data_IF_320249792942
#
_entry.id   IF_320249792942
#
_cell.length_a   1.000
_cell.length_b   1.000
_cell.length_c   1.000
_cell.angle_alpha   90.00
_cell.angle_beta   90.00
_cell.angle_gamma   90.00
#
_symmetry.space_group_name_H-M   'P 1'
#
loop_
_entity.id
_entity.type
_entity.pdbx_description
1 polymer ?
#
# COMPACT_ATOMS: atom_id res chain seq x y z
N UNK A 1 -11.13 20.11 -17.20
CA UNK A 1 -10.13 18.64 -16.77
C UNK A 1 -11.31 18.86 -15.54
N UNK A 2 -11.53 16.71 -14.85
CA UNK A 2 -12.29 17.06 -14.03
C UNK A 2 -11.24 17.18 -12.77
N UNK A 3 -11.35 17.87 -12.09
CA UNK A 3 -10.86 17.81 -10.55
C UNK A 3 -11.38 17.08 -9.70
N UNK A 4 -11.04 15.76 -9.46
CA UNK A 4 -11.64 14.92 -7.95
C UNK A 4 -11.84 16.12 -6.67
N UNK A 5 -13.10 15.56 -6.29
CA UNK A 5 -12.87 16.90 -4.88
C UNK A 5 -13.05 16.08 -4.35
N UNK A 6 -11.94 16.68 -3.14
CA UNK A 6 -12.06 16.05 -1.86
C UNK A 6 -13.21 16.19 -0.87
N UNK A 7 -13.23 15.33 -0.78
CA UNK A 7 -14.42 15.02 0.49
C UNK A 7 -13.68 14.64 2.16
N UNK A 8 -14.60 15.61 3.14
CA UNK A 8 -14.18 14.98 4.15
C UNK A 8 -13.81 13.51 4.97
N UNK A 9 -14.63 12.32 4.34
CA UNK A 9 -15.09 10.92 4.78
C UNK A 9 -13.63 10.67 3.87
N UNK A 10 -12.96 11.07 3.09
CA UNK A 10 -11.91 10.06 2.29
C UNK A 10 -10.51 11.00 3.33
N UNK A 11 -10.88 12.07 3.69
CA UNK A 11 -9.38 12.46 4.01
C UNK A 11 -9.44 11.84 6.18
N UNK A 12 -10.79 11.35 6.32
CA UNK A 12 -10.98 10.57 7.63
C UNK A 12 -10.32 8.74 7.55
N UNK A 13 -10.44 8.51 6.32
CA UNK A 13 -10.74 7.19 5.58
C UNK A 13 -9.08 7.29 6.07
N UNK A 14 -8.54 8.25 4.83
CA UNK A 14 -6.68 8.45 5.28
C UNK A 14 -6.16 8.41 6.58
N UNK A 15 -6.58 9.05 7.13
CA UNK A 15 -6.12 9.24 8.82
C UNK A 15 -6.45 7.81 9.47
N UNK A 16 -7.31 7.32 9.09
CA UNK A 16 -7.56 6.02 10.12
C UNK A 16 -6.48 4.64 10.03
N UNK A 17 -6.08 5.36 8.08
CA UNK A 17 -5.15 4.19 7.69
C UNK A 17 -3.71 4.69 7.62
N UNK A 18 -3.49 5.78 7.88
CA UNK A 18 -1.68 5.85 8.71
C UNK A 18 -1.72 5.87 10.43
N UNK A 19 -3.41 6.46 11.14
CA UNK A 19 -2.72 5.92 12.47
C UNK A 19 -2.87 4.38 12.94
N UNK A 20 -3.18 3.83 11.95
CA UNK A 20 -3.05 2.10 12.01
C UNK A 20 -1.31 1.50 11.72
N UNK A 21 -1.12 2.47 10.90
CA UNK A 21 0.84 2.23 10.11
C UNK A 21 1.03 2.70 11.15
N UNK A 22 0.68 3.33 12.46
CA UNK A 22 1.62 4.04 13.82
C UNK A 22 2.33 4.97 13.32
N UNK A 23 1.78 6.17 12.10
CA UNK A 23 1.90 7.66 12.17
C UNK A 23 2.38 8.03 13.69
N UNK A 24 2.94 8.49 14.15
CA UNK A 24 3.05 9.80 14.96
C UNK A 24 3.30 11.14 14.86
N UNK A 25 3.02 12.12 15.97
CA UNK A 25 3.52 13.63 15.71
C UNK A 25 4.73 13.61 15.46
N UNK A 26 5.20 14.32 14.36
CA UNK A 26 6.65 14.64 14.51
C UNK A 26 7.80 13.57 13.59
N UNK A 27 6.84 12.58 13.30
CA UNK A 27 7.43 11.07 12.26
C UNK A 27 7.63 11.91 11.00
N UNK A 28 8.60 11.39 10.37
CA UNK A 28 9.29 11.85 9.28
C UNK A 28 8.34 10.73 8.15
N UNK A 29 7.37 11.10 7.32
CA UNK A 29 7.15 10.53 6.00
C UNK A 29 7.27 10.84 4.90
N UNK A 30 7.67 10.39 3.85
CA UNK A 30 7.70 10.21 2.71
C UNK A 30 5.77 10.06 1.66
N UNK A 31 5.79 10.65 1.34
CA UNK A 31 4.76 10.27 0.05
C UNK A 31 4.97 10.28 -1.10
N UNK A 32 5.56 9.21 -1.69
CA UNK A 32 6.37 8.67 -3.01
C UNK A 32 4.83 8.71 -4.10
N UNK A 33 5.18 9.56 -5.10
CA UNK A 33 4.62 9.59 -6.11
C UNK A 33 5.26 9.87 -7.84
N UNK A 34 4.36 9.40 -8.80
CA UNK A 34 4.53 9.40 -9.88
C UNK A 34 4.41 10.64 -10.51
N UNK A 35 4.87 11.30 -12.00
CA UNK A 35 4.34 12.12 -12.74
C UNK A 35 2.75 11.81 -13.31
N UNK A 36 2.40 10.69 -12.86
CA UNK A 36 0.76 10.29 -13.62
C UNK A 36 -0.06 9.92 -12.87
N UNK A 37 0.69 9.60 -11.12
CA UNK A 37 -0.05 9.71 -9.85
C UNK A 37 -1.50 10.41 -9.84
N UNK A 38 -2.52 9.28 -9.44
CA UNK A 38 -3.75 10.12 -8.65
C UNK A 38 -3.47 11.27 -7.79
N UNK A 39 -3.46 12.53 -8.69
CA UNK A 39 -3.25 13.75 -7.42
C UNK A 39 -4.15 14.10 -6.03
N UNK A 40 -5.58 13.59 -6.33
CA UNK A 40 -6.46 13.37 -5.04
C UNK A 40 -5.92 12.67 -4.01
N UNK A 41 -4.75 11.24 -4.11
CA UNK A 41 -4.67 10.50 -3.05
C UNK A 41 -3.09 11.50 -3.10
N UNK A 42 -2.84 12.06 -3.43
CA UNK A 42 -1.44 13.02 -2.81
C UNK A 42 -1.75 13.87 -1.79
N UNK A 43 -2.59 15.18 -2.39
CA UNK A 43 -3.66 15.26 -1.47
C UNK A 43 -4.45 15.64 -0.29
N UNK A 44 -4.85 14.17 -0.29
CA UNK A 44 -5.54 13.55 1.17
C UNK A 44 -4.41 12.96 1.68
N UNK A 45 -3.40 12.37 1.40
CA UNK A 45 -1.96 12.32 2.13
C UNK A 45 -1.99 13.18 2.78
N UNK A 46 -1.42 14.26 2.14
CA UNK A 46 -0.58 15.00 2.81
C UNK A 46 -1.75 15.85 3.95
N UNK A 47 -2.94 15.49 3.63
CA UNK A 47 -3.92 16.58 4.64
C UNK A 47 -3.69 15.23 5.82
N UNK A 48 -4.32 14.19 5.49
CA UNK A 48 -4.45 13.21 6.50
C UNK A 48 -2.88 13.19 7.60
N UNK A 49 -2.08 13.06 6.57
CA UNK A 49 -0.73 12.78 7.60
C UNK A 49 -0.30 13.97 8.34
N UNK A 50 -0.60 15.13 7.97
CA UNK A 50 -0.91 16.87 8.33
C UNK A 50 -1.72 16.73 9.91
N UNK A 51 -2.91 16.12 9.93
CA UNK A 51 -3.60 16.23 10.60
C UNK A 51 -3.40 14.80 11.79
N UNK A 52 -2.30 14.44 11.74
CA UNK A 52 -1.76 13.54 12.32
C UNK A 52 -0.86 13.91 13.16
N UNK A 53 -0.21 15.45 12.97
CA UNK A 53 1.09 15.93 12.96
C UNK A 53 2.48 15.50 12.44
N UNK A 54 2.45 14.57 11.05
CA UNK A 54 3.93 14.25 10.89
C UNK A 54 4.32 15.01 10.04
N UNK A 55 5.45 14.82 9.90
CA UNK A 55 6.66 15.85 9.18
C UNK A 55 6.80 15.46 7.44
N UNK A 56 5.86 15.70 7.41
CA UNK A 56 5.34 15.26 5.21
C UNK A 56 6.76 15.83 4.58
N UNK A 57 7.15 14.71 3.79
CA UNK A 57 7.69 15.50 3.02
C UNK A 57 7.59 14.95 1.09
N UNK A 58 7.82 15.29 0.24
CA UNK A 58 7.53 14.72 -1.40
C UNK A 58 8.36 14.14 -2.17
N UNK A 59 8.80 13.17 -2.86
CA UNK A 59 9.50 12.48 -3.89
C UNK A 59 8.59 12.19 -4.84
N UNK A 60 8.58 12.60 -5.84
CA UNK A 60 8.04 12.64 -7.39
C UNK A 60 8.85 12.30 -8.05
N UNK A 61 8.74 11.06 -8.77
CA UNK A 61 9.84 10.90 -9.90
C UNK A 61 8.51 10.77 -10.95
N UNK A 62 9.58 10.63 -12.28
CA UNK A 62 8.88 10.42 -13.68
C UNK A 62 8.30 9.19 -13.79
N UNK A 63 7.29 9.13 -14.25
CA UNK A 63 6.30 7.46 -14.78
C UNK A 63 7.08 6.89 -16.02
N UNK A 64 7.19 5.74 -15.65
CA UNK A 64 8.26 4.78 -16.68
C UNK A 64 7.51 4.84 -17.81
N UNK A 65 7.94 4.73 -19.06
CA UNK A 65 7.16 4.46 -20.06
C UNK A 65 6.43 3.09 -19.97
N UNK A 66 5.26 3.21 -20.56
CA UNK A 66 4.79 1.82 -20.72
C UNK A 66 5.18 1.40 -21.76
N UNK A 67 5.66 -0.08 -21.64
CA UNK A 67 5.84 -1.20 -23.18
C UNK A 67 5.26 -2.06 -22.96
N UNK A 68 3.98 -2.51 -22.31
CA UNK A 68 3.30 -3.39 -21.92
C UNK A 68 1.69 -3.39 -22.88
N UNK A 69 1.79 -4.29 -23.98
CA UNK A 69 0.33 -4.36 -24.84
C UNK A 69 -1.03 -3.80 -24.40
N UNK A 70 -0.84 -4.28 -22.68
CA UNK A 70 -2.35 -3.93 -21.92
C UNK A 70 -2.26 -2.96 -20.81
N UNK A 71 -2.68 -2.00 -20.73
CA UNK A 71 -2.69 -0.99 -19.34
C UNK A 71 -2.85 -2.30 -17.90
N UNK A 72 -1.68 -2.32 -17.51
CA UNK A 72 -1.83 -3.08 -16.61
C UNK A 72 -1.17 -2.31 -15.23
N UNK A 73 -2.33 -2.10 -14.57
CA UNK A 73 -1.94 -1.33 -13.46
C UNK A 73 -1.84 -1.97 -11.84
N UNK A 74 -1.64 -1.58 -11.06
CA UNK A 74 -1.75 -2.13 -9.74
C UNK A 74 -0.69 -3.14 -9.30
N UNK A 75 -0.11 -3.89 -10.26
CA UNK A 75 1.25 -4.85 -10.47
C UNK A 75 2.10 -5.02 -8.91
N UNK A 76 2.29 -3.89 -8.20
CA UNK A 76 3.16 -4.18 -7.39
C UNK A 76 4.69 -3.96 -7.92
N UNK A 77 5.01 -4.01 -8.91
CA UNK A 77 6.17 -4.25 -9.65
C UNK A 77 6.68 -3.18 -9.86
N UNK A 78 6.50 -2.03 -9.51
CA UNK A 78 6.70 -0.14 -10.23
C UNK A 78 8.40 -0.53 -10.35
N UNK A 79 8.58 0.39 -11.25
CA UNK A 79 10.05 0.61 -11.75
C UNK A 79 10.41 1.93 -12.09
N UNK A 80 9.45 3.02 -11.12
CA UNK A 80 9.33 4.43 -11.24
C UNK A 80 10.87 4.78 -10.17
N UNK A 81 11.18 4.26 -9.00
CA UNK A 81 12.39 4.21 -8.46
C UNK A 81 13.62 4.04 -9.17
N UNK A 82 13.56 3.39 -10.68
CA UNK A 82 14.77 3.38 -11.16
C UNK A 82 16.26 3.02 -10.34
N UNK A 83 16.81 2.19 -9.50
CA UNK A 83 17.76 2.11 -8.54
C UNK A 83 18.31 3.44 -8.44
N UNK A 84 17.09 4.96 -8.44
CA UNK A 84 17.91 5.94 -7.70
C UNK A 84 18.14 6.10 -5.83
N UNK A 85 19.59 5.67 -6.33
CA UNK A 85 20.33 5.76 -5.00
C UNK A 85 19.66 6.70 -3.33
N UNK A 86 19.43 8.31 -3.57
CA UNK A 86 19.29 9.36 -3.36
C UNK A 86 17.33 8.97 -3.16
N UNK A 87 17.17 8.40 -3.98
CA UNK A 87 15.05 8.07 -3.84
C UNK A 87 15.45 7.12 -2.89
N UNK A 88 16.23 6.18 -2.73
CA UNK A 88 15.96 4.56 -2.12
C UNK A 88 16.23 5.07 -0.48
N UNK A 89 17.15 6.33 -0.47
CA UNK A 89 17.97 6.39 0.98
C UNK A 89 16.90 7.84 1.55
N UNK A 90 16.56 8.14 0.62
CA UNK A 90 15.04 9.74 1.25
C UNK A 90 14.10 8.68 1.87
N UNK A 91 13.87 7.52 1.05
CA UNK A 91 12.96 6.43 1.65
C UNK A 91 12.97 6.03 2.88
N UNK A 92 13.82 5.56 2.52
CA UNK A 92 14.67 4.49 3.88
C UNK A 92 14.85 4.93 4.99
N UNK A 93 14.87 6.29 5.28
CA UNK A 93 14.90 7.41 6.47
C UNK A 93 13.67 7.68 6.92
N UNK A 94 12.17 7.12 6.28
CA UNK A 94 11.30 7.50 6.78
C UNK A 94 10.97 7.14 7.73
N UNK A 95 10.01 7.09 8.74
CA UNK A 95 9.02 6.41 9.30
C UNK A 95 7.88 5.77 8.55
N UNK A 96 7.57 6.07 7.58
CA UNK A 96 6.61 5.68 6.61
C UNK A 96 6.82 5.88 5.30
N UNK A 97 6.17 5.07 4.18
CA UNK A 97 6.63 5.40 3.16
C UNK A 97 5.04 5.66 2.59
N UNK A 98 4.26 6.24 1.98
CA UNK A 98 3.15 6.66 1.84
C UNK A 98 3.48 5.99 0.19
N UNK A 99 3.78 4.85 -0.60
CA UNK A 99 3.32 4.50 -1.81
C UNK A 99 2.07 5.24 -2.90
N UNK A 100 2.26 6.06 -3.50
CA UNK A 100 1.23 6.33 -4.68
C UNK A 100 1.27 5.73 -5.89
N UNK A 101 2.66 4.93 -6.49
CA UNK A 101 3.08 5.18 -7.59
C UNK A 101 2.31 4.36 -8.04
N UNK A 102 2.12 4.52 -9.36
CA UNK A 102 0.90 3.28 -10.43
C UNK A 102 0.78 2.11 -10.23
N UNK A 103 2.11 1.77 -10.24
CA UNK A 103 2.09 -0.01 -9.80
C UNK A 103 2.20 -0.63 -8.51
N UNK A 104 2.54 0.31 -7.67
CA UNK A 104 3.37 0.14 -6.28
C UNK A 104 3.99 -0.54 -5.84
N UNK A 105 5.20 -0.82 -5.13
CA UNK A 105 6.19 -1.27 -4.92
C UNK A 105 6.17 -2.55 -3.97
N UNK A 106 5.18 -3.15 -4.09
CA UNK A 106 4.78 -4.49 -3.15
C UNK A 106 6.36 -5.49 -3.88
N UNK A 107 6.53 -5.49 -5.27
CA UNK A 107 7.67 -6.68 -5.78
C UNK A 107 8.49 -5.94 -6.24
N UNK A 108 8.81 -4.24 -6.14
CA UNK A 108 10.01 -3.55 -6.81
C UNK A 108 11.33 -4.01 -6.33
N UNK A 109 12.23 -3.73 -7.06
CA UNK A 109 13.63 -4.19 -6.60
C UNK A 109 13.92 -3.77 -5.07
N UNK A 110 13.53 -2.49 -5.00
CA UNK A 110 14.15 -0.89 -4.19
C UNK A 110 13.42 -1.30 -2.70
N UNK A 111 12.66 -2.38 -2.46
CA UNK A 111 11.44 -2.26 -1.56
C UNK A 111 12.50 -2.89 -0.54
N UNK A 112 13.06 -4.07 -0.80
CA UNK A 112 14.20 -4.54 0.11
C UNK A 112 14.95 -3.56 0.69
N UNK A 113 15.74 -2.93 0.29
CA UNK A 113 16.46 -1.51 0.95
C UNK A 113 15.81 -0.83 1.79
N UNK A 114 14.53 -0.25 0.93
CA UNK A 114 13.96 0.57 1.63
C UNK A 114 13.23 0.17 3.24
N UNK A 115 12.85 -0.83 3.26
CA UNK A 115 12.44 -1.74 4.62
C UNK A 115 13.89 -2.26 5.33
N UNK A 116 14.89 -2.23 5.07
CA UNK A 116 16.00 -2.12 5.83
C UNK A 116 16.49 -1.38 6.51
N UNK A 117 15.82 0.17 5.85
CA UNK A 117 16.01 1.36 7.00
C UNK A 117 15.19 1.20 7.93
N UNK A 118 14.58 0.46 7.71
CA UNK A 118 13.08 0.40 9.78
C UNK A 118 12.06 1.29 8.49
N UNK A 119 12.03 2.24 7.44
CA UNK A 119 11.03 2.68 6.92
C UNK A 119 9.83 0.69 6.99
N UNK A 120 8.60 1.67 6.86
CA UNK A 120 7.05 0.65 6.66
C UNK A 120 6.88 1.21 5.88
N UNK A 121 6.23 0.63 4.54
CA UNK A 121 5.54 0.96 3.14
C UNK A 121 4.38 0.81 3.26
N UNK A 122 3.14 1.97 3.21
CA UNK A 122 1.54 1.70 2.69
C UNK A 122 1.64 1.95 1.39
N UNK A 123 1.09 0.71 0.72
CA UNK A 123 1.00 1.02 -0.96
C UNK A 123 -0.78 1.37 -0.86
N UNK A 124 -1.05 2.26 -1.62
CA UNK A 124 -2.43 2.59 -1.71
C UNK A 124 -2.38 3.01 -3.31
N UNK A 125 -0.91 3.16 -4.45
CA UNK A 125 -1.10 2.80 -5.35
C UNK A 125 -1.99 4.13 -6.16
N UNK A 126 -2.65 3.68 -7.72
CA UNK A 126 -3.64 4.54 -8.17
C UNK A 126 -5.09 4.10 -7.89
N UNK A 127 -5.15 3.66 -6.94
CA UNK A 127 -6.19 3.27 -6.54
C UNK A 127 -7.29 4.46 -6.36
N UNK A 128 -8.75 4.42 -6.33
CA UNK A 128 -9.60 5.51 -6.08
C UNK A 128 -9.65 5.70 -4.26
N UNK A 129 -10.01 7.03 -3.95
CA UNK A 129 -10.03 7.19 -2.58
C UNK A 129 -11.04 6.39 -1.99
N UNK A 130 -12.29 5.58 -2.62
CA UNK A 130 -13.56 4.74 -2.01
C UNK A 130 -12.92 3.97 -1.96
N UNK A 131 -11.52 3.47 -2.34
CA UNK A 131 -11.09 2.03 -1.92
C UNK A 131 -11.17 1.89 -0.45
N UNK A 132 -10.49 3.15 0.40
CA UNK A 132 -9.78 2.98 1.75
C UNK A 132 -11.44 3.31 2.39
N UNK A 133 -12.27 4.20 1.77
CA UNK A 133 -13.96 4.29 2.25
C UNK A 133 -14.26 2.98 2.32
N UNK A 134 -14.41 1.80 1.68
CA UNK A 134 -15.20 0.82 2.05
C UNK A 134 -14.34 -0.35 2.49
N UNK A 135 -13.04 -0.14 2.70
CA UNK A 135 -12.40 -0.70 3.88
C UNK A 135 -11.74 -0.30 5.06
N UNK A 136 -12.84 -0.13 5.56
CA UNK A 136 -12.68 0.79 6.93
C UNK A 136 -11.44 -0.23 7.83
N UNK A 137 -10.91 0.46 8.65
CA UNK A 137 -9.91 -0.23 9.48
C UNK A 137 -10.63 -0.89 10.54
N UNK A 138 -10.20 -1.88 10.90
CA UNK A 138 -10.50 -3.13 11.37
C UNK A 138 -9.23 -3.36 12.24
N UNK A 139 -9.19 -2.79 13.90
CA UNK A 139 -7.71 -3.20 14.51
C UNK A 139 -7.99 -4.65 14.79
N UNK A 140 -9.49 -5.68 14.81
CA UNK A 140 -9.16 -6.77 15.32
C UNK A 140 -8.95 -7.79 14.11
N UNK A 141 -8.51 -6.75 12.96
CA UNK A 141 -7.88 -7.80 11.86
C UNK A 141 -7.16 -8.68 11.78
N UNK A 142 -5.79 -8.27 12.62
CA UNK A 142 -4.47 -8.93 13.54
C UNK A 142 -4.72 -10.39 13.70
N UNK A 143 -5.77 -10.00 14.69
CA UNK A 143 -6.01 -10.86 15.78
C UNK A 143 -6.81 -12.11 14.70
N UNK A 144 -7.89 -12.10 13.93
CA UNK A 144 -8.44 -12.79 13.33
C UNK A 144 -7.51 -13.52 11.86
N UNK A 145 -6.36 -12.77 11.34
CA UNK A 145 -5.59 -12.94 10.27
C UNK A 145 -4.50 -14.32 11.23
N UNK A 146 -3.88 -14.05 12.68
CA UNK A 146 -3.07 -14.81 13.18
C UNK A 146 -4.16 -16.19 13.44
N UNK A 147 -5.21 -16.10 13.71
CA UNK A 147 -6.21 -17.18 13.89
C UNK A 147 -5.92 -18.07 12.78
N UNK A 148 -6.59 -17.23 11.50
CA UNK A 148 -5.93 -18.45 10.48
C UNK A 148 -5.03 -18.91 10.21
N UNK A 149 -4.21 -18.64 10.21
CA UNK A 149 -2.81 -19.04 10.52
C UNK A 149 -2.87 -19.81 11.27
N UNK A 150 -3.12 -20.07 12.00
CA UNK A 150 -2.64 -20.79 13.46
C UNK A 150 -3.84 -22.40 12.52
N UNK A 151 -4.72 -22.05 11.88
CA UNK A 151 -5.34 -23.15 11.55
C UNK A 151 -4.74 -23.69 10.22
N UNK A 152 -4.24 -22.70 9.23
CA UNK A 152 -3.76 -23.49 8.04
C UNK A 152 -2.57 -24.33 8.31
N UNK A 153 -1.66 -23.75 9.58
CA UNK A 153 -0.44 -24.67 9.64
C UNK A 153 -0.70 -25.85 9.83
N UNK A 154 -1.75 -26.16 11.27
CA UNK A 154 -2.26 -27.24 11.46
C UNK A 154 -3.05 -28.22 10.36
N UNK A 155 -3.50 -27.23 9.15
CA UNK A 155 -4.24 -28.04 7.90
C UNK A 155 -3.53 -29.30 7.22
N UNK A 156 -4.18 -30.41 7.09
CA UNK A 156 -3.50 -31.69 5.72
C UNK A 156 -4.20 -31.03 4.72
N UNK A 157 -5.50 -30.66 4.41
CA UNK A 157 -6.28 -30.08 3.28
C UNK A 157 -7.50 -29.02 3.35
N UNK A 158 -7.15 -28.87 2.64
CA UNK A 158 -7.94 -27.13 2.26
C UNK A 158 -9.12 -27.68 1.25
N UNK A 159 -10.30 -27.44 1.48
CA UNK A 159 -11.36 -28.44 0.24
C UNK A 159 -12.38 -26.73 0.49
N UNK A 160 -12.57 -26.28 -0.81
CA UNK A 160 -13.50 -25.30 -1.54
C UNK A 160 -14.17 -26.01 -2.20
N UNK A 161 -15.95 -25.44 -1.67
CA UNK A 161 -16.32 -25.78 -2.46
C UNK A 161 -17.54 -24.09 -2.66
N UNK A 162 -18.51 -24.31 -3.43
CA UNK A 162 -19.35 -23.34 -4.08
C UNK A 162 -21.01 -24.11 -4.41
N UNK A 163 -22.10 -23.25 -4.51
CA UNK A 163 -23.44 -23.48 -5.33
C UNK A 163 -23.39 -23.54 -6.46
N UNK A 164 -22.29 -22.58 -7.17
CA UNK A 164 -21.58 -22.12 -8.62
C UNK A 164 -20.98 -24.00 -8.71
N UNK A 165 -20.73 -24.87 -8.59
CA UNK A 165 -20.33 -25.88 -8.80
C UNK A 165 -18.60 -26.54 -8.43
N UNK A 166 -18.05 -25.18 -7.74
CA UNK A 166 -16.54 -25.34 -7.42
C UNK A 166 -16.56 -26.73 -6.46
N UNK A 167 -15.61 -27.37 -6.33
CA UNK A 167 -14.96 -28.24 -5.54
C UNK A 167 -13.87 -28.68 -5.84
N UNK A 168 -13.06 -28.37 -4.99
CA UNK A 168 -11.38 -28.44 -5.13
C UNK A 168 -10.64 -28.85 -4.00
N UNK A 169 -10.05 -29.67 -3.67
CA UNK A 169 -9.40 -30.37 -2.50
C UNK A 169 -7.78 -29.98 -3.08
N UNK A 170 -7.34 -29.26 -2.03
CA UNK A 170 -5.80 -29.18 -1.92
C UNK A 170 -5.07 -29.57 -0.98
N UNK A 171 -3.57 -30.26 -0.97
CA UNK A 171 -2.93 -31.05 -0.14
C UNK A 171 -2.19 -29.70 0.43
N UNK A 172 -2.12 -29.74 2.26
CA UNK A 172 -1.41 -27.66 2.31
C UNK A 172 -0.45 -28.02 3.45
N UNK A 173 -0.37 -29.63 3.60
CA UNK A 173 0.44 -30.05 4.74
C UNK A 173 2.29 -29.83 4.32
N UNK A 174 2.42 -28.76 5.49
CA UNK A 174 4.06 -28.17 5.18
C UNK A 174 3.65 -26.97 4.21
N UNK A 175 3.20 -26.71 3.55
CA UNK A 175 2.97 -25.59 2.86
C UNK A 175 3.20 -24.42 3.40
N UNK A 176 4.03 -23.39 2.98
CA UNK A 176 4.68 -22.37 3.51
C UNK A 176 3.45 -21.08 3.89
N UNK A 177 3.05 -20.32 5.28
CA UNK A 177 2.23 -20.06 5.45
C UNK A 177 2.81 -18.73 6.38
#
# INVERSE_FOLDING_TARGET
MFADRIETKWIEAFKSQFALCGVQAGDPVAILSESQSRQVNVHLSELALGLLGARVFHVVVPTPRQTAPVPVRSTGASQAIGNLAPVIAALASSSLVVDLTLEGLLHARELPKILQGGARVLMVSNEHPEVLERLPSDPTLQAKVRAGLKKLRGAKEMRVTSAAGTDLTVHVEGAPV
#
